data_IF_925561676851
#
_entry.id   IF_925561676851
#
_cell.length_a   1.000
_cell.length_b   1.000
_cell.length_c   1.000
_cell.angle_alpha   90.00
_cell.angle_beta   90.00
_cell.angle_gamma   90.00
#
_symmetry.space_group_name_H-M   'P 1'
#
loop_
_entity.id
_entity.type
_entity.pdbx_description
1 polymer ?
#
# COMPACT_ATOMS: atom_id res chain seq x y z
N UNK A 1 -24.47 -24.40 -61.73
CA UNK A 1 -24.80 -22.86 -61.49
C UNK A 1 -24.23 -23.42 -59.76
N UNK A 2 -23.29 -22.98 -59.81
CA UNK A 2 -21.99 -23.23 -57.86
C UNK A 2 -23.17 -22.35 -57.38
N UNK A 3 -23.16 -22.99 -55.75
CA UNK A 3 -23.44 -21.75 -54.99
C UNK A 3 -22.46 -21.36 -54.28
N UNK A 4 -21.89 -19.94 -54.44
CA UNK A 4 -20.95 -19.29 -53.61
C UNK A 4 -21.07 -19.05 -51.95
N UNK A 5 -19.83 -20.20 -51.44
CA UNK A 5 -19.55 -20.32 -49.65
C UNK A 5 -19.88 -18.98 -49.46
N UNK A 6 -20.88 -18.24 -48.62
CA UNK A 6 -20.64 -17.38 -47.38
C UNK A 6 -19.63 -17.63 -46.25
N UNK A 7 -18.49 -16.94 -46.20
CA UNK A 7 -17.77 -16.56 -45.37
C UNK A 7 -18.50 -15.66 -43.98
N UNK A 8 -18.94 -16.74 -42.96
CA UNK A 8 -19.47 -16.04 -41.74
C UNK A 8 -18.36 -15.40 -41.11
N UNK A 9 -17.79 -13.85 -41.00
CA UNK A 9 -17.23 -13.69 -40.13
C UNK A 9 -17.53 -14.28 -38.80
N UNK A 10 -17.01 -14.99 -37.72
CA UNK A 10 -17.70 -15.24 -36.52
C UNK A 10 -17.02 -13.68 -35.36
N UNK A 11 -17.86 -12.55 -35.68
CA UNK A 11 -17.55 -11.50 -34.41
C UNK A 11 -17.41 -12.68 -33.19
N UNK A 12 -16.50 -12.52 -32.25
CA UNK A 12 -16.28 -13.30 -31.21
C UNK A 12 -16.51 -11.71 -30.02
N UNK A 13 -17.95 -12.05 -29.42
CA UNK A 13 -18.16 -10.86 -28.64
C UNK A 13 -17.58 -11.62 -27.23
N UNK A 14 -16.10 -10.62 -27.08
CA UNK A 14 -15.62 -11.00 -25.59
C UNK A 14 -16.84 -10.64 -24.60
N UNK A 15 -17.31 -11.81 -24.02
CA UNK A 15 -17.92 -11.76 -22.59
C UNK A 15 -17.28 -10.91 -21.39
N UNK A 16 -18.40 -9.88 -21.34
CA UNK A 16 -17.44 -9.02 -20.28
C UNK A 16 -16.29 -10.21 -19.36
N UNK A 17 -15.82 -9.61 -19.39
CA UNK A 17 -14.62 -9.98 -18.07
C UNK A 17 -14.68 -9.81 -17.02
N UNK A 18 -14.80 -11.11 -16.07
CA UNK A 18 -15.75 -10.73 -14.58
C UNK A 18 -14.59 -9.70 -14.00
N UNK A 19 -15.53 -9.52 -12.97
CA UNK A 19 -14.38 -8.47 -11.74
C UNK A 19 -15.27 -8.19 -10.21
N UNK A 20 -14.84 -7.70 -9.87
CA UNK A 20 -15.08 -7.32 -7.90
C UNK A 20 -14.51 -6.53 -7.66
N UNK A 21 -15.78 -5.66 -7.53
CA UNK A 21 -15.11 -4.00 -7.04
C UNK A 21 -14.78 -4.23 -5.32
N UNK A 22 -14.12 -3.29 -4.95
CA UNK A 22 -13.29 -2.73 -3.42
C UNK A 22 -14.17 -1.69 -3.30
N UNK A 23 -14.39 -1.42 -2.39
CA UNK A 23 -14.65 0.36 -1.36
C UNK A 23 -13.61 0.32 -0.13
N UNK A 24 -12.96 1.18 -0.44
CA UNK A 24 -12.10 1.62 0.94
C UNK A 24 -11.96 3.12 1.31
N UNK A 25 -11.19 3.27 2.40
CA UNK A 25 -11.04 4.55 2.92
C UNK A 25 -10.97 4.48 4.49
N UNK A 26 -11.84 6.10 5.00
CA UNK A 26 -12.25 5.64 6.54
C UNK A 26 -13.18 6.92 6.40
N UNK A 27 -14.10 6.83 7.72
CA UNK A 27 -15.17 7.47 8.15
C UNK A 27 -14.85 8.83 8.35
N UNK A 28 -15.71 10.36 8.04
CA UNK A 28 -15.54 11.57 7.74
C UNK A 28 -15.40 12.20 9.17
N UNK A 29 -14.39 12.54 9.54
CA UNK A 29 -13.50 13.43 10.14
C UNK A 29 -13.10 12.52 11.51
N UNK A 30 -12.63 10.95 11.25
CA UNK A 30 -12.19 9.87 11.79
C UNK A 30 -10.69 11.11 12.13
N UNK A 31 -9.76 11.13 13.35
CA UNK A 31 -8.74 11.37 13.30
C UNK A 31 -7.31 10.90 12.79
N UNK A 32 -6.91 11.23 11.54
CA UNK A 32 -5.92 10.97 10.80
C UNK A 32 -4.10 11.75 10.89
N UNK A 33 -3.36 11.75 11.43
CA UNK A 33 -2.38 12.54 12.29
C UNK A 33 -1.52 11.82 11.93
N UNK A 34 -0.08 12.79 11.85
CA UNK A 34 1.70 12.54 11.83
C UNK A 34 1.94 12.42 12.75
N UNK A 35 3.52 12.24 13.15
CA UNK A 35 4.12 11.69 14.45
C UNK A 35 4.59 12.53 14.62
N UNK A 36 4.01 13.21 14.91
CA UNK A 36 4.16 14.62 16.11
C UNK A 36 2.54 14.94 16.65
N UNK A 37 1.64 14.35 16.03
CA UNK A 37 0.06 14.27 16.08
C UNK A 37 -0.59 15.45 15.88
N UNK A 38 0.00 16.42 14.48
CA UNK A 38 -0.73 16.96 13.85
C UNK A 38 -1.85 16.38 12.87
N UNK A 39 -2.54 16.61 12.49
CA UNK A 39 -3.78 16.43 11.32
C UNK A 39 -3.11 16.51 10.00
N UNK A 40 -2.89 15.51 9.29
CA UNK A 40 -2.70 15.19 8.22
C UNK A 40 -3.25 15.46 6.92
N UNK A 41 -2.39 16.89 6.31
CA UNK A 41 -2.83 17.56 5.24
C UNK A 41 -2.94 17.38 3.63
N UNK A 42 -2.94 17.95 2.89
CA UNK A 42 -3.02 17.07 1.52
C UNK A 42 -1.34 16.63 0.68
N UNK A 43 -0.28 17.25 1.80
CA UNK A 43 1.23 16.35 0.87
C UNK A 43 0.78 15.07 1.38
N UNK A 44 0.37 14.15 2.02
CA UNK A 44 -0.07 13.19 1.84
C UNK A 44 -0.70 11.85 0.96
N UNK A 45 -0.34 10.99 0.65
CA UNK A 45 -1.16 10.00 -0.23
C UNK A 45 -1.55 9.23 0.25
N UNK A 46 -2.48 8.27 -0.09
CA UNK A 46 -3.16 7.27 0.56
C UNK A 46 -3.29 6.38 -0.56
N UNK A 47 -3.00 4.95 -0.38
CA UNK A 47 -2.83 3.68 -1.48
C UNK A 47 -3.02 2.50 -1.13
N UNK A 48 -3.87 1.36 -1.34
CA UNK A 48 -4.53 0.42 -1.69
C UNK A 48 -3.66 -0.61 -2.07
N UNK A 49 -2.99 -1.00 -1.64
CA UNK A 49 -2.50 -2.18 -2.77
C UNK A 49 -1.97 -3.57 -1.85
N UNK A 50 -0.52 -4.10 -2.77
CA UNK A 50 -0.18 -5.49 -1.90
C UNK A 50 1.04 -5.63 -2.18
N UNK A 51 1.75 -6.20 -1.68
CA UNK A 51 3.15 -6.61 -1.84
C UNK A 51 3.67 -8.17 -2.35
N UNK A 52 2.68 -8.79 -3.12
CA UNK A 52 2.87 -10.11 -3.76
C UNK A 52 3.60 -10.64 -3.05
N UNK A 53 4.23 -11.47 -3.20
CA UNK A 53 4.93 -12.56 -2.28
C UNK A 53 6.16 -11.63 -0.89
N UNK A 54 6.02 -10.12 -0.77
CA UNK A 54 7.27 -9.58 -0.01
C UNK A 54 6.30 -9.73 1.19
N UNK A 55 6.79 -9.66 2.34
CA UNK A 55 6.10 -9.63 3.66
C UNK A 55 7.66 -8.19 3.95
N UNK A 56 6.38 -7.15 4.54
CA UNK A 56 6.41 -6.14 4.69
C UNK A 56 6.84 -6.22 6.15
N UNK A 57 7.71 -5.47 6.48
CA UNK A 57 8.37 -5.07 8.31
C UNK A 57 9.03 -3.75 8.17
N UNK A 58 9.12 -3.32 9.85
CA UNK A 58 9.52 -2.36 9.69
C UNK A 58 11.56 -2.09 9.37
N UNK A 59 11.97 -3.54 9.23
CA UNK A 59 13.28 -3.72 9.07
C UNK A 59 13.65 -3.86 7.81
N UNK A 60 12.47 -3.51 7.26
CA UNK A 60 12.95 -3.89 5.04
C UNK A 60 12.10 -2.92 4.92
N UNK A 61 12.06 -1.86 5.80
CA UNK A 61 10.94 -0.66 5.11
C UNK A 61 11.63 -0.38 3.70
N UNK A 62 13.27 -0.36 3.74
CA UNK A 62 14.42 0.73 2.21
C UNK A 62 13.60 -0.53 1.16
N UNK A 63 13.10 -1.65 1.32
CA UNK A 63 13.06 -2.52 0.02
C UNK A 63 11.22 -1.81 -0.12
N UNK A 64 10.47 -1.73 0.01
CA UNK A 64 8.80 -1.60 0.14
C UNK A 64 8.50 -1.10 -1.52
N UNK A 65 8.76 0.52 -1.75
CA UNK A 65 8.37 0.75 -2.81
C UNK A 65 8.78 0.32 -4.12
N UNK A 66 10.40 -0.81 -3.63
CA UNK A 66 10.07 -1.96 -4.86
C UNK A 66 9.14 -2.75 -5.04
N UNK A 67 8.80 -3.44 -4.28
CA UNK A 67 7.60 -4.54 -3.99
C UNK A 67 6.26 -4.07 -4.18
N UNK A 68 5.92 -3.14 -3.71
CA UNK A 68 4.75 -2.20 -3.97
C UNK A 68 3.97 -2.16 -5.14
N UNK A 69 3.03 -2.49 -5.41
CA UNK A 69 1.57 -2.80 -5.95
C UNK A 69 0.50 -1.74 -5.99
N UNK A 70 0.57 -1.02 -6.28
CA UNK A 70 -0.80 -0.20 -6.41
C UNK A 70 -1.81 -0.43 -7.08
N UNK A 71 -2.88 -0.77 -6.34
CA UNK A 71 -4.10 -1.03 -6.85
C UNK A 71 -5.21 0.13 -6.79
N UNK A 72 -5.48 1.03 -6.04
CA UNK A 72 -6.15 2.30 -6.04
C UNK A 72 -5.13 3.31 -5.09
N UNK A 73 -5.82 4.38 -5.60
CA UNK A 73 -5.26 5.52 -4.72
C UNK A 73 -6.09 6.70 -4.72
N UNK A 74 -6.12 7.13 -3.53
CA UNK A 74 -6.37 8.69 -2.78
C UNK A 74 -5.36 9.71 -2.67
N UNK A 75 -5.86 10.56 -3.26
CA UNK A 75 -4.70 11.84 -3.00
C UNK A 75 -5.42 13.25 -2.47
N UNK A 76 -4.70 14.17 -2.56
CA UNK A 76 -5.57 15.57 -2.35
C UNK A 76 -5.10 15.94 -4.28
N UNK A 77 -6.56 16.86 -4.66
CA UNK A 77 -8.04 17.48 -3.71
C UNK A 77 -8.70 16.55 -3.85
N UNK A 78 -9.85 16.72 -3.28
CA UNK A 78 -10.93 15.78 -2.73
C UNK A 78 -11.63 15.35 -3.54
N UNK A 79 -11.24 15.72 -4.68
CA UNK A 79 -11.67 15.15 -5.95
C UNK A 79 -11.37 13.74 -6.56
N UNK A 80 -10.52 13.64 -6.16
CA UNK A 80 -9.04 12.96 -6.39
C UNK A 80 -8.72 11.76 -4.73
N UNK A 81 -10.29 11.81 -3.90
CA UNK A 81 -10.36 11.02 -2.78
C UNK A 81 -9.86 11.35 -1.34
N UNK A 82 -8.67 12.46 -1.42
CA UNK A 82 -8.69 12.58 -0.41
C UNK A 82 -9.05 14.16 0.30
N UNK A 83 -9.59 14.66 1.68
CA UNK A 83 -9.84 15.40 2.02
C UNK A 83 -9.26 15.79 3.25
N UNK A 84 -8.47 16.39 3.30
CA UNK A 84 -7.24 16.89 4.51
C UNK A 84 -8.75 17.61 5.68
N UNK A 85 -9.17 18.69 5.10
CA UNK A 85 -10.16 19.13 5.65
C UNK A 85 -11.12 18.46 6.77
N UNK A 86 -11.50 17.32 6.09
CA UNK A 86 -12.60 16.13 7.08
C UNK A 86 -12.04 15.09 7.34
N UNK A 87 -10.68 15.14 7.22
CA UNK A 87 -9.65 14.13 7.69
C UNK A 87 -10.07 12.76 6.93
N UNK A 88 -10.54 12.81 5.14
CA UNK A 88 -11.94 11.60 4.67
C UNK A 88 -10.92 11.41 3.79
N UNK A 89 -10.44 9.96 3.43
CA UNK A 89 -9.80 9.21 2.04
C UNK A 89 -11.18 8.56 1.76
N UNK A 90 -11.11 8.06 0.57
CA UNK A 90 -11.63 7.26 0.00
C UNK A 90 -11.93 6.94 -1.25
N UNK A 91 -11.74 5.64 -1.87
CA UNK A 91 -11.62 5.52 -3.02
C UNK A 91 -12.48 4.02 -3.70
N UNK A 92 -12.61 3.62 -4.89
CA UNK A 92 -13.52 2.36 -5.22
C UNK A 92 -12.58 2.21 -6.76
N UNK A 93 -11.91 0.86 -6.71
CA UNK A 93 -11.74 0.28 -7.85
C UNK A 93 -11.94 -1.28 -8.21
N UNK A 94 -12.13 -1.70 -9.32
CA UNK A 94 -12.79 -2.91 -9.20
C UNK A 94 -11.31 -3.91 -10.04
N UNK A 95 -10.98 -4.79 -9.16
CA UNK A 95 -10.34 -6.21 -9.86
C UNK A 95 -10.96 -7.22 -10.63
N UNK A 96 -10.23 -6.08 -12.12
CA UNK A 96 -10.79 -6.87 -13.26
C UNK A 96 -10.32 -8.46 -13.51
N UNK A 97 -10.98 -9.30 -14.53
CA UNK A 97 -10.56 -10.85 -14.53
C UNK A 97 -9.66 -11.00 -14.77
N UNK A 98 -8.40 -10.12 -15.56
CA UNK A 98 -6.90 -10.26 -15.84
C UNK A 98 -6.24 -9.70 -14.55
N UNK A 99 -6.82 -9.60 -13.57
CA UNK A 99 -6.26 -9.25 -12.19
C UNK A 99 -5.21 -7.86 -12.42
N UNK A 100 -5.87 -6.97 -13.07
CA UNK A 100 -5.65 -5.71 -13.29
C UNK A 100 -6.77 -4.67 -12.22
N UNK A 101 -6.09 -3.54 -11.55
CA UNK A 101 -7.10 -2.60 -11.50
C UNK A 101 -7.79 -1.53 -12.79
N UNK A 102 -9.15 -1.32 -12.10
CA UNK A 102 -9.81 -0.07 -13.11
C UNK A 102 -9.59 1.09 -12.49
N UNK A 103 -8.70 1.23 -11.70
CA UNK A 103 -8.10 2.71 -11.02
C UNK A 103 -8.07 3.50 -12.38
N UNK A 104 -8.34 5.13 -12.60
CA UNK A 104 -8.48 5.96 -13.36
C UNK A 104 -7.77 7.73 -12.80
N UNK A 105 -6.57 7.99 -13.35
CA UNK A 105 -5.76 7.50 -14.39
C UNK A 105 -5.44 5.96 -14.59
N UNK A 106 -4.86 5.21 -15.15
CA UNK A 106 -4.44 3.93 -15.22
C UNK A 106 -3.28 3.78 -14.29
N UNK A 107 -2.97 3.48 -13.56
CA UNK A 107 -1.59 2.72 -12.37
C UNK A 107 -0.60 2.56 -13.66
N UNK A 108 0.48 1.59 -13.23
CA UNK A 108 1.04 0.50 -13.98
C UNK A 108 0.55 -0.85 -13.39
N UNK A 109 0.48 -1.53 -14.87
CA UNK A 109 -0.22 -2.94 -15.08
C UNK A 109 0.00 -4.18 -14.44
N UNK A 110 -0.17 -3.53 -12.92
CA UNK A 110 0.51 -5.06 -12.14
C UNK A 110 -0.51 -6.00 -11.56
N UNK A 111 -0.21 -7.28 -11.93
CA UNK A 111 -1.47 -8.32 -11.99
C UNK A 111 -1.40 -8.75 -10.35
N UNK A 112 -2.60 -8.31 -9.76
CA UNK A 112 -2.66 -8.93 -8.61
C UNK A 112 -3.64 -10.33 -8.97
N UNK A 113 -2.93 -11.45 -7.67
CA UNK A 113 -3.22 -12.76 -7.57
C UNK A 113 -3.74 -12.93 -6.49
N UNK A 114 -4.81 -13.67 -6.35
CA UNK A 114 -5.93 -14.04 -5.36
C UNK A 114 -5.26 -14.38 -4.29
N UNK A 115 -5.75 -13.95 -2.82
CA UNK A 115 -4.98 -14.28 -1.57
C UNK A 115 -3.79 -13.48 -1.31
N UNK A 116 -3.83 -12.59 -2.07
CA UNK A 116 -2.71 -11.60 -1.65
C UNK A 116 -2.84 -10.49 -0.98
N UNK A 117 -2.17 -10.53 0.67
CA UNK A 117 -2.74 -9.42 1.65
C UNK A 117 -2.32 -8.23 0.96
N UNK A 118 -3.67 -7.69 1.13
CA UNK A 118 -4.08 -5.46 0.82
C UNK A 118 -3.81 -5.21 2.07
N UNK A 119 -3.24 -3.77 1.31
CA UNK A 119 -2.59 -2.76 2.95
C UNK A 119 -2.95 -1.53 2.10
N UNK A 120 -3.41 -0.91 2.86
CA UNK A 120 -3.22 0.80 3.28
C UNK A 120 -2.35 1.29 3.32
N UNK A 121 -1.40 1.95 2.54
CA UNK A 121 0.19 2.52 2.56
C UNK A 121 -0.09 3.96 2.84
N UNK A 122 0.12 4.61 3.92
CA UNK A 122 -0.11 6.07 3.85
C UNK A 122 1.26 7.11 3.92
N UNK A 123 1.62 7.76 3.07
CA UNK A 123 2.93 8.35 2.67
C UNK A 123 2.54 10.18 2.50
N UNK A 124 3.94 10.78 3.28
CA UNK A 124 4.13 12.49 2.02
C UNK A 124 4.63 12.15 1.00
N UNK A 125 6.03 11.65 1.44
CA UNK A 125 6.67 10.86 0.11
C UNK A 125 7.34 9.40 0.06
N UNK A 126 7.76 9.15 -1.40
CA UNK A 126 8.48 7.96 -1.07
C UNK A 126 10.13 7.81 -1.36
N UNK A 127 10.61 9.22 -1.58
CA UNK A 127 11.72 8.79 -1.35
C UNK A 127 12.29 9.39 -0.02
N UNK A 128 13.05 8.47 0.30
CA UNK A 128 13.09 8.68 2.20
C UNK A 128 14.24 9.41 2.17
N UNK A 129 14.13 10.90 2.93
CA UNK A 129 14.60 11.67 3.44
C UNK A 129 14.29 11.61 5.00
N UNK A 130 14.88 11.27 5.71
CA UNK A 130 15.26 11.21 7.34
C UNK A 130 14.19 12.60 7.81
N UNK A 131 14.39 13.48 7.29
CA UNK A 131 14.14 14.87 8.04
C UNK A 131 12.36 15.27 7.67
N UNK A 132 11.68 14.27 6.58
CA UNK A 132 10.63 14.92 5.93
C UNK A 132 9.77 13.26 5.72
N UNK A 133 10.23 12.37 5.93
CA UNK A 133 9.50 11.00 5.65
C UNK A 133 8.70 10.36 6.86
N UNK A 134 7.35 10.42 5.99
CA UNK A 134 6.40 10.20 7.11
C UNK A 134 5.10 9.08 6.24
N UNK A 135 5.46 7.72 7.34
CA UNK A 135 4.77 6.33 6.78
C UNK A 135 3.85 5.96 7.57
N UNK A 136 2.61 5.14 7.08
CA UNK A 136 1.97 4.09 7.62
C UNK A 136 1.64 3.07 7.15
N UNK A 137 1.68 1.51 7.57
CA UNK A 137 1.23 0.96 6.62
C UNK A 137 0.30 -0.05 7.39
N UNK A 138 -0.89 -0.18 7.21
CA UNK A 138 -1.65 -1.11 7.64
C UNK A 138 -2.56 -1.76 7.37
N UNK A 139 -3.15 -2.90 7.93
CA UNK A 139 -4.31 -4.27 7.09
C UNK A 139 -5.27 -4.76 8.19
N UNK A 140 -5.59 -5.37 7.45
CA UNK A 140 -6.40 -6.90 8.36
C UNK A 140 -6.22 -8.10 7.97
N UNK A 141 -5.39 -8.58 8.87
CA UNK A 141 -4.03 -9.87 8.32
C UNK A 141 -4.45 -11.11 9.95
N UNK A 142 -4.58 -12.43 9.49
CA UNK A 142 -5.02 -13.53 10.32
C UNK A 142 -4.76 -13.52 11.83
N UNK A 143 -3.56 -12.30 11.64
CA UNK A 143 -2.70 -12.07 13.89
C UNK A 143 -3.99 -11.90 14.65
N UNK A 144 -5.12 -11.40 14.07
CA UNK A 144 -6.44 -11.31 15.24
C UNK A 144 -6.85 -12.74 15.66
N UNK A 145 -6.94 -13.90 14.73
CA UNK A 145 -7.09 -15.00 14.31
C UNK A 145 -9.19 -15.04 13.78
N UNK A 146 -8.93 -13.80 13.04
CA UNK A 146 -10.51 -14.15 11.84
C UNK A 146 -10.28 -14.03 10.70
N UNK A 147 -10.25 -14.73 10.08
CA UNK A 147 -9.50 -14.92 8.47
C UNK A 147 -10.84 -14.99 7.64
N UNK A 148 -11.85 -14.47 8.25
CA UNK A 148 -12.98 -14.29 7.74
C UNK A 148 -13.20 -12.80 7.29
N UNK A 149 -12.41 -11.85 7.81
CA UNK A 149 -12.57 -10.44 7.44
C UNK A 149 -11.24 -10.25 7.03
N UNK A 150 -10.00 -10.89 7.04
CA UNK A 150 -8.58 -10.94 6.14
C UNK A 150 -8.87 -10.27 4.98
N UNK A 151 -7.97 -8.87 4.58
CA UNK A 151 -7.68 -7.97 3.31
C UNK A 151 -7.58 -8.83 2.31
N UNK A 152 -7.78 -9.98 1.73
CA UNK A 152 -6.89 -10.55 1.02
C UNK A 152 -7.92 -10.51 -0.51
N UNK A 153 -7.01 -10.15 -1.58
CA UNK A 153 -7.33 -9.81 -2.96
C UNK A 153 -7.98 -10.98 -3.61
N UNK A 154 -9.22 -10.44 -3.80
CA UNK A 154 -10.46 -12.01 -4.00
C UNK A 154 -10.13 -12.64 -5.43
N UNK A 155 -10.55 -13.55 -6.28
CA UNK A 155 -9.83 -14.37 -6.95
C UNK A 155 -10.93 -13.09 -8.40
N UNK A 156 -9.34 -13.29 -8.88
CA UNK A 156 -9.59 -12.19 -10.48
C UNK A 156 -10.84 -12.65 -11.31
N UNK A 157 -11.82 -11.62 -11.52
CA UNK A 157 -13.10 -12.62 -12.17
C UNK A 157 -14.06 -13.24 -11.34
N UNK A 158 -13.88 -12.50 -9.95
CA UNK A 158 -15.13 -13.29 -9.21
C UNK A 158 -16.10 -12.58 -9.57
N UNK A 159 -17.29 -13.20 -9.43
CA UNK A 159 -18.73 -12.36 -9.66
C UNK A 159 -19.96 -12.63 -9.20
N UNK A 160 -19.76 -13.33 -7.90
CA UNK A 160 -20.66 -14.11 -7.31
C UNK A 160 -20.54 -13.47 -5.70
N UNK A 161 -19.98 -12.41 -5.39
CA UNK A 161 -20.05 -11.76 -4.31
C UNK A 161 -20.15 -10.21 -4.24
N UNK A 162 -20.56 -9.58 -3.53
CA UNK A 162 -20.91 -8.27 -3.42
C UNK A 162 -19.96 -7.52 -3.37
N UNK A 163 -19.66 -5.90 -3.69
CA UNK A 163 -18.24 -5.41 -3.26
C UNK A 163 -17.75 -5.32 -2.10
N UNK A 164 -16.55 -5.71 -1.97
CA UNK A 164 -15.69 -5.91 -0.52
C UNK A 164 -15.72 -4.31 0.00
N UNK A 165 -16.00 -4.17 1.10
CA UNK A 165 -15.55 -3.03 2.41
C UNK A 165 -14.39 -3.28 3.29
N UNK A 166 -13.08 -2.61 2.66
CA UNK A 166 -12.13 -2.07 3.42
C UNK A 166 -11.91 -0.88 4.09
N UNK A 167 -12.12 -1.15 5.29
CA UNK A 167 -12.68 0.28 5.91
C UNK A 167 -10.97 0.20 6.92
N UNK A 168 -10.65 1.63 7.13
CA UNK A 168 -9.67 1.52 8.20
C UNK A 168 -10.11 1.26 9.70
N UNK A 169 -11.50 1.32 9.78
CA UNK A 169 -12.08 0.85 10.69
C UNK A 169 -12.16 -0.75 11.31
N UNK A 170 -11.74 -1.45 10.27
CA UNK A 170 -11.72 -3.02 10.13
C UNK A 170 -10.28 -3.32 9.94
N UNK A 171 -9.48 -1.96 10.24
CA UNK A 171 -8.14 -2.64 9.74
C UNK A 171 -7.69 -3.19 11.72
N UNK A 172 -6.64 -4.06 11.81
CA UNK A 172 -6.49 -4.71 13.01
C UNK A 172 -4.94 -4.74 12.73
N UNK A 173 -4.24 -5.37 12.07
CA UNK A 173 -2.53 -4.85 11.72
C UNK A 173 -2.12 -4.14 11.63
N UNK A 174 -0.53 -3.34 12.37
CA UNK A 174 -0.03 -2.23 11.87
C UNK A 174 1.42 -2.60 11.85
N UNK A 175 1.75 -2.85 10.98
CA UNK A 175 3.33 -3.11 10.00
C UNK A 175 4.51 -1.95 10.36
N UNK A 176 4.01 -0.24 10.51
CA UNK A 176 4.41 0.71 10.24
C UNK A 176 3.21 1.44 11.24
N UNK A 177 3.77 2.93 11.68
CA UNK A 177 2.94 3.78 12.12
C UNK A 177 2.33 3.26 13.41
N UNK A 178 0.73 3.97 13.43
CA UNK A 178 -0.06 3.61 14.55
C UNK A 178 -1.17 3.67 14.02
N UNK A 179 -2.49 2.69 14.70
CA UNK A 179 -3.98 2.53 14.50
C UNK A 179 -4.44 2.34 15.70
N UNK A 180 -5.62 2.59 15.72
CA UNK A 180 -6.79 2.85 16.67
C UNK A 180 -6.51 3.13 18.33
N UNK A 181 -5.31 4.00 18.57
CA UNK A 181 -4.50 4.53 19.30
C UNK A 181 -3.59 3.80 19.87
N UNK A 182 -3.53 3.18 19.10
CA UNK A 182 -2.17 1.94 19.04
C UNK A 182 -1.04 2.36 18.56
N UNK A 183 0.39 2.90 18.61
CA UNK A 183 1.50 3.48 18.56
C UNK A 183 1.86 1.84 18.07
N UNK A 184 2.41 1.71 16.67
CA UNK A 184 2.98 0.20 16.14
C UNK A 184 4.30 0.84 15.54
N UNK A 185 5.33 -0.09 14.79
CA UNK A 185 6.68 0.13 15.01
C UNK A 185 6.83 2.06 13.99
N UNK A 186 7.93 2.92 14.21
CA UNK A 186 8.39 3.99 14.13
C UNK A 186 8.28 4.94 14.91
N UNK A 187 9.18 6.09 14.61
CA UNK A 187 9.55 7.16 15.62
C UNK A 187 8.59 8.28 15.66
N UNK A 188 8.13 8.50 16.74
CA UNK A 188 7.07 9.37 17.02
C UNK A 188 7.68 10.83 17.85
N UNK A 189 7.10 11.84 17.40
CA UNK A 189 7.90 12.76 18.49
C UNK A 189 6.20 13.70 18.83
N UNK A 190 5.44 13.31 18.72
CA UNK A 190 3.98 13.22 19.57
C UNK A 190 3.12 12.09 20.08
N UNK A 191 2.52 12.17 21.16
CA UNK A 191 1.27 11.17 21.51
C UNK A 191 -0.13 11.61 21.52
N UNK A 192 -0.67 11.77 20.61
CA UNK A 192 -1.89 12.18 20.27
C UNK A 192 -3.05 11.90 21.28
N UNK A 193 -2.73 11.30 21.87
CA UNK A 193 -3.98 10.55 22.97
C UNK A 193 -5.17 9.21 22.26
N UNK A 194 -5.48 9.76 21.46
CA UNK A 194 -7.05 9.27 20.44
C UNK A 194 -6.62 9.27 18.83
N UNK A 195 -6.52 8.57 18.00
CA UNK A 195 -6.28 8.60 16.49
C UNK A 195 -6.58 7.36 15.65
N UNK A 196 -7.10 7.38 14.92
CA UNK A 196 -7.60 6.35 14.23
C UNK A 196 -6.48 6.01 13.21
N UNK A 197 -5.31 6.97 12.73
CA UNK A 197 -4.24 6.29 11.78
C UNK A 197 -3.15 7.94 12.25
N UNK A 198 -1.97 7.03 12.57
CA UNK A 198 -0.86 8.10 12.68
C UNK A 198 0.54 7.71 11.91
N UNK A 199 0.40 8.74 10.86
CA UNK A 199 2.28 8.09 10.44
C UNK A 199 3.38 8.09 11.35
N UNK A 200 4.14 7.24 11.28
CA UNK A 200 5.39 7.61 12.15
C UNK A 200 6.75 7.86 11.55
N UNK A 201 7.88 8.84 11.80
CA UNK A 201 9.05 9.39 10.93
C UNK A 201 10.05 8.10 10.66
N UNK A 202 10.62 7.97 9.05
CA UNK A 202 10.66 6.82 8.74
C UNK A 202 12.54 7.19 9.03
N UNK A 203 13.19 5.81 9.32
CA UNK A 203 14.71 6.20 10.00
C UNK A 203 15.36 5.82 8.39
N UNK A 204 16.57 7.05 8.66
CA UNK A 204 17.62 5.99 7.60
C UNK A 204 17.74 4.90 7.74
N UNK A 205 18.20 4.30 6.50
CA UNK A 205 19.00 3.10 6.51
C UNK A 205 20.07 2.98 7.19
N UNK A 206 20.54 2.27 8.33
CA UNK A 206 21.23 2.69 9.02
C UNK A 206 23.22 2.74 8.55
N UNK A 207 23.66 3.94 8.61
CA UNK A 207 24.75 3.84 8.28
C UNK A 207 25.74 3.44 8.91
N UNK A 208 25.44 2.05 9.88
CA UNK A 208 26.09 1.63 10.05
C UNK A 208 26.58 0.21 9.23
N UNK A 209 25.58 0.31 8.13
CA UNK A 209 26.52 -0.53 6.87
C UNK A 209 27.36 -0.03 6.05
N UNK A 210 27.38 1.41 6.08
CA UNK A 210 28.20 2.05 5.61
C UNK A 210 29.87 2.02 6.57
N UNK A 211 29.41 2.14 7.93
CA UNK A 211 30.52 2.05 8.83
C UNK A 211 31.15 0.41 8.71
N UNK A 212 30.43 -0.15 8.41
CA UNK A 212 30.91 -2.10 8.48
C UNK A 212 31.50 -1.73 7.28
N UNK A 213 30.86 -1.38 5.73
CA UNK A 213 32.03 -1.32 4.73
C UNK A 213 33.34 -0.62 4.64
N UNK A 214 33.27 0.67 5.41
CA UNK A 214 34.17 1.57 5.08
C UNK A 214 35.65 0.84 6.20
N UNK A 215 35.00 0.36 7.41
CA UNK A 215 36.19 -0.70 8.16
C UNK A 215 36.40 -1.72 7.19
N UNK A 216 35.74 -2.41 6.84
CA UNK A 216 36.57 -4.01 6.02
C UNK A 216 37.68 -3.07 4.51
N UNK A 217 37.39 -2.29 3.90
CA UNK A 217 38.16 -1.49 2.80
C UNK A 217 39.40 -1.30 3.59
N UNK A 218 39.40 -0.23 4.53
CA UNK A 218 40.46 0.04 5.64
C UNK A 218 41.52 -0.80 6.35
N UNK A 219 40.82 -2.31 6.34
CA UNK A 219 41.34 -3.56 6.77
C UNK A 219 42.42 -4.06 5.81
N UNK A 220 41.81 -3.89 4.84
CA UNK A 220 42.42 -4.35 3.16
C UNK A 220 43.83 -3.77 2.97
N UNK A 221 43.45 -2.38 3.33
CA UNK A 221 45.00 -1.11 2.72
C UNK A 221 45.64 -1.73 3.83
N UNK A 222 45.58 -2.04 5.09
CA UNK A 222 46.78 -2.31 5.88
C UNK A 222 47.50 -4.28 5.80
N UNK A 223 47.10 -4.55 4.79
CA UNK A 223 47.30 -5.49 5.14
C UNK A 223 48.63 -5.75 3.85
N UNK A 224 48.70 -4.95 2.69
CA UNK A 224 49.41 -4.66 1.48
C UNK A 224 50.56 -3.73 1.68
N UNK A 225 50.52 -2.96 2.74
CA UNK A 225 51.83 -2.61 3.73
C UNK A 225 52.70 -2.85 4.42
N UNK A 226 52.48 -4.36 5.03
CA UNK A 226 53.20 -4.86 5.92
C UNK A 226 53.95 -5.96 5.52
N UNK A 227 54.16 -6.41 4.21
CA UNK A 227 55.60 -7.15 3.21
C UNK A 227 56.71 -6.79 3.29
N UNK A 228 57.71 -6.14 3.77
CA UNK A 228 59.06 -6.27 3.33
C UNK A 228 59.78 -6.50 4.43
#
# INVERSE_FOLDING_TARGET
MKPSALLAALLLSALPAAARTIDWGNAVADTLVNSAGLVLDDTFTFELGTFGSFTPTASNIADWASHWKVFDRAEAPAGSGWNSTFSFFNSTATLLAGGQSSESPPLLPYTFLAGEQAFIWVYNVLNIDPAQTQWALVTNDSSDSNAADDWLMPVPGDKTDLPLEWRLSGASAVVFGGLHDQQGPGDYTGNPGVFDLQTAAVPEPSGAVLLLLGAGFMRRRRRIQGGR
#
